data_IF_332860451183
#
_entry.id   IF_332860451183
#
_cell.length_a   1.000
_cell.length_b   1.000
_cell.length_c   1.000
_cell.angle_alpha   90.00
_cell.angle_beta   90.00
_cell.angle_gamma   90.00
#
_symmetry.space_group_name_H-M   'P 1'
#
loop_
_entity.id
_entity.type
_entity.pdbx_description
1 polymer ?
#
# COMPACT_ATOMS: atom_id res chain seq x y z
N UNK A 1 6.15 2.60 0.25
CA UNK A 1 7.35 3.94 0.82
C UNK A 1 7.82 3.70 0.58
N UNK A 2 8.70 2.63 0.57
CA UNK A 2 10.47 2.74 0.32
C UNK A 2 10.91 2.97 -0.68
N UNK A 3 10.09 3.12 -2.15
CA UNK A 3 10.72 3.72 -3.56
C UNK A 3 10.53 4.86 -3.15
N UNK A 4 10.11 5.92 -2.31
CA UNK A 4 9.85 7.39 -2.34
C UNK A 4 11.04 7.66 -0.74
N UNK A 5 11.39 6.84 0.15
CA UNK A 5 11.75 7.25 1.50
C UNK A 5 12.92 6.31 1.37
N UNK A 6 13.47 5.52 0.48
CA UNK A 6 14.47 4.58 0.94
C UNK A 6 14.52 3.77 1.91
N UNK A 7 15.03 2.75 2.45
CA UNK A 7 14.75 1.72 3.77
C UNK A 7 14.55 1.66 4.65
N UNK A 8 13.70 0.52 4.91
CA UNK A 8 13.51 0.50 6.64
C UNK A 8 14.42 0.72 8.00
N UNK A 9 14.43 1.56 8.63
CA UNK A 9 15.61 0.98 9.47
C UNK A 9 15.18 0.83 10.73
N UNK A 10 13.99 1.45 11.03
CA UNK A 10 13.14 0.80 11.79
C UNK A 10 11.70 0.88 12.11
N UNK A 11 11.29 -0.21 12.48
CA UNK A 11 9.99 -0.37 12.80
C UNK A 11 9.01 -0.81 14.14
N UNK A 12 8.22 -0.47 14.14
CA UNK A 12 7.33 -1.03 15.19
C UNK A 12 5.61 -1.33 15.44
N UNK A 13 5.33 -2.23 15.69
CA UNK A 13 3.77 -2.23 15.24
C UNK A 13 2.89 -2.66 16.80
N UNK A 14 1.36 -1.64 16.62
CA UNK A 14 0.66 -2.27 17.60
C UNK A 14 -0.20 -3.20 16.59
N UNK A 15 -0.86 -4.47 17.45
CA UNK A 15 -1.48 -5.49 16.79
C UNK A 15 -2.19 -5.24 17.34
N UNK A 16 -4.12 -5.77 16.58
CA UNK A 16 -4.95 -6.03 17.37
C UNK A 16 -6.04 -7.23 17.02
N UNK A 17 -6.75 -7.29 17.64
CA UNK A 17 -8.09 -8.49 17.18
C UNK A 17 -9.63 -7.79 17.76
N UNK A 18 -10.17 -6.84 16.97
CA UNK A 18 -11.45 -6.34 17.53
C UNK A 18 -12.90 -7.12 17.09
N UNK A 19 -12.64 -8.38 16.47
CA UNK A 19 -13.67 -8.84 15.52
C UNK A 19 -13.72 -10.42 15.94
N UNK A 20 -12.55 -10.44 17.06
CA UNK A 20 -12.49 -12.00 17.89
C UNK A 20 -11.43 -13.20 16.44
N UNK A 21 -11.18 -12.54 15.14
CA UNK A 21 -10.27 -13.38 14.51
C UNK A 21 -8.72 -14.03 15.05
N UNK A 22 -8.70 -15.25 14.73
CA UNK A 22 -7.47 -16.00 15.02
C UNK A 22 -6.13 -15.45 14.33
N UNK A 23 -6.44 -14.11 13.72
CA UNK A 23 -5.34 -12.98 13.22
C UNK A 23 -5.76 -12.04 13.40
N UNK A 24 -4.76 -11.01 13.37
CA UNK A 24 -5.05 -9.43 13.33
C UNK A 24 -5.77 -9.20 12.43
N UNK A 25 -6.68 -8.38 13.02
CA UNK A 25 -7.86 -7.98 11.97
C UNK A 25 -7.15 -5.95 11.68
N UNK A 26 -6.47 -5.47 12.70
CA UNK A 26 -5.76 -4.34 12.57
C UNK A 26 -4.70 -4.48 13.14
N UNK A 27 -3.80 -3.31 12.69
CA UNK A 27 -2.22 -3.26 12.98
C UNK A 27 -2.33 -1.45 12.90
N UNK A 28 -1.29 -0.79 13.51
CA UNK A 28 -0.54 0.11 13.57
C UNK A 28 0.28 0.30 13.78
N UNK A 29 1.26 0.44 12.71
CA UNK A 29 3.01 0.58 12.52
C UNK A 29 3.25 1.98 12.45
N UNK A 30 4.36 2.39 12.91
CA UNK A 30 5.68 3.36 12.92
C UNK A 30 6.89 3.09 12.51
N UNK A 31 6.97 3.55 11.36
CA UNK A 31 8.44 3.24 10.73
C UNK A 31 9.03 4.35 10.31
N UNK A 32 10.14 4.13 10.30
CA UNK A 32 11.57 5.11 10.20
C UNK A 32 12.42 4.78 9.11
N UNK A 33 13.04 5.89 8.25
CA UNK A 33 13.46 5.07 6.72
C UNK A 33 14.82 6.34 6.65
N UNK A 34 15.67 5.52 6.09
CA UNK A 34 17.09 6.38 5.70
C UNK A 34 16.97 7.67 5.62
N UNK A 35 16.27 8.24 4.72
CA UNK A 35 15.96 9.57 4.21
C UNK A 35 14.99 10.57 5.70
N UNK A 36 15.48 9.77 6.85
CA UNK A 36 15.05 10.90 7.49
C UNK A 36 13.26 10.99 7.78
N UNK A 37 12.29 10.17 6.56
CA UNK A 37 11.05 10.25 7.12
C UNK A 37 10.65 9.20 8.28
N UNK A 38 9.60 9.67 9.03
CA UNK A 38 9.04 8.85 9.75
C UNK A 38 7.16 8.44 9.19
N UNK A 39 6.77 7.53 8.86
CA UNK A 39 5.86 7.15 8.29
C UNK A 39 4.86 6.43 9.36
N UNK A 40 3.87 6.79 9.80
CA UNK A 40 2.14 5.67 10.51
C UNK A 40 1.48 4.96 9.58
N UNK A 41 1.59 3.66 9.48
CA UNK A 41 0.71 3.50 8.36
C UNK A 41 -0.44 2.40 9.57
N UNK A 42 -1.90 2.94 9.19
CA UNK A 42 -2.81 1.96 9.72
C UNK A 42 -3.41 1.35 8.74
N UNK A 43 -3.51 -0.14 9.03
CA UNK A 43 -4.17 -0.87 8.23
C UNK A 43 -5.54 -1.74 9.24
N UNK A 44 -7.00 -2.06 8.46
CA UNK A 44 -7.75 -3.06 9.44
C UNK A 44 -8.92 -2.96 8.41
N UNK A 45 -9.68 -3.87 9.25
CA UNK A 45 -11.26 -3.81 8.68
C UNK A 45 -12.13 -3.12 9.41
N UNK A 46 -12.34 -1.72 9.50
CA UNK A 46 -12.28 -0.15 9.91
C UNK A 46 -13.59 0.01 9.08
N UNK A 47 -14.06 -0.36 7.74
CA UNK A 47 -14.73 0.17 6.52
C UNK A 47 -15.36 -0.87 6.06
N UNK A 48 -16.82 -0.80 5.50
CA UNK A 48 -17.20 -1.12 4.85
C UNK A 48 -16.85 -1.34 3.36
N UNK A 49 -16.08 0.47 2.74
CA UNK A 49 -15.74 0.31 1.55
C UNK A 49 -14.05 0.53 1.96
N UNK A 50 -13.30 -0.68 0.78
CA UNK A 50 -12.31 -0.21 0.61
C UNK A 50 -11.42 0.91 0.34
N UNK A 51 -10.88 1.44 1.26
CA UNK A 51 -9.91 3.11 1.05
C UNK A 51 -8.58 2.88 1.03
N UNK A 52 -7.86 3.36 0.67
CA UNK A 52 -6.25 3.90 0.63
C UNK A 52 -6.13 5.08 0.78
N UNK A 53 -5.52 5.75 2.04
CA UNK A 53 -5.07 6.77 1.67
C UNK A 53 -3.58 6.85 2.15
N UNK A 54 -3.06 8.38 1.42
CA UNK A 54 -1.88 8.59 2.08
C UNK A 54 -1.61 10.34 2.39
N UNK A 55 -1.40 10.64 3.29
CA UNK A 55 -0.73 11.92 3.59
C UNK A 55 0.64 11.96 4.13
N UNK A 56 0.89 13.42 3.78
CA UNK A 56 2.20 13.97 3.95
C UNK A 56 2.49 15.03 4.14
N UNK A 57 3.72 15.02 5.27
CA UNK A 57 3.49 16.89 5.87
C UNK A 57 4.86 16.98 5.60
N UNK A 58 5.48 17.72 5.09
CA UNK A 58 6.50 18.40 5.14
C UNK A 58 6.11 19.86 5.81
N UNK A 59 7.99 20.29 5.65
CA UNK A 59 7.81 21.71 6.29
C UNK A 59 6.89 22.99 6.29
N UNK A 60 6.78 22.59 5.09
CA UNK A 60 6.13 24.08 3.97
C UNK A 60 4.62 23.79 3.84
N UNK A 61 4.55 22.25 3.42
CA UNK A 61 3.16 22.04 3.21
C UNK A 61 2.71 20.53 3.44
N UNK A 62 1.60 20.52 3.36
CA UNK A 62 1.19 19.25 3.19
C UNK A 62 -0.08 18.54 2.38
N UNK A 63 0.35 17.52 1.90
CA UNK A 63 0.02 16.47 0.56
C UNK A 63 -1.72 15.26 1.48
N UNK A 64 -2.18 15.06 0.47
CA UNK A 64 -3.27 14.38 0.84
C UNK A 64 -4.21 13.76 -0.23
N UNK A 65 -3.87 11.88 -0.48
CA UNK A 65 -4.51 11.65 -1.29
C UNK A 65 -5.48 10.39 -0.93
N UNK A 66 -6.54 10.19 -1.37
CA UNK A 66 -7.54 9.51 -0.88
C UNK A 66 -7.86 8.65 -2.33
N UNK A 67 -8.29 7.20 -2.45
CA UNK A 67 -8.79 5.94 -3.50
C UNK A 67 -9.52 5.42 -2.38
N UNK A 68 -10.63 5.57 -3.00
CA UNK A 68 -11.85 4.55 -2.18
C UNK A 68 -12.92 4.01 -3.58
N UNK A 69 -13.21 2.68 -3.34
CA UNK A 69 -14.18 2.27 -4.51
C UNK A 69 -15.15 3.06 -4.44
N UNK A 70 -15.65 2.82 -5.58
CA UNK A 70 -17.38 3.56 -6.19
C UNK A 70 -17.85 2.36 -5.48
N UNK A 71 -19.16 3.09 -5.53
CA UNK A 71 -20.86 1.97 -4.59
C UNK A 71 -20.64 1.04 -6.36
N UNK A 72 -21.30 -0.30 -5.73
CA UNK A 72 -21.60 -1.62 -6.99
C UNK A 72 -22.01 -1.00 -8.05
N UNK A 73 -23.27 -0.23 -7.82
CA UNK A 73 -23.87 0.28 -8.80
C UNK A 73 -22.98 0.95 -9.94
N UNK A 74 -22.70 2.07 -9.63
CA UNK A 74 -21.76 3.09 -10.31
C UNK A 74 -20.75 1.94 -11.04
N UNK A 75 -19.97 1.39 -10.29
CA UNK A 75 -19.04 -0.27 -11.13
C UNK A 75 -20.16 -1.09 -12.34
N UNK A 76 -21.05 -1.53 -11.64
CA UNK A 76 -21.47 -2.21 -13.01
C UNK A 76 -22.24 -1.58 -14.00
N UNK A 77 -22.61 -0.12 -13.79
CA UNK A 77 -22.80 0.80 -14.81
C UNK A 77 -21.90 1.14 -15.94
N UNK A 78 -20.70 1.04 -15.38
CA UNK A 78 -19.02 1.82 -15.63
C UNK A 78 -18.77 0.56 -16.88
N UNK A 79 -18.85 -1.00 -16.17
CA UNK A 79 -18.47 -1.94 -16.68
C UNK A 79 -19.05 -2.65 -18.28
N UNK A 80 -21.36 -2.09 -18.25
CA UNK A 80 -21.93 -2.17 -18.96
C UNK A 80 -21.63 -1.20 -20.21
N UNK A 81 -21.44 -0.23 -19.83
CA UNK A 81 -20.84 1.30 -20.68
C UNK A 81 -19.67 0.53 -21.57
N UNK A 82 -18.64 -0.28 -21.08
CA UNK A 82 -17.12 -1.04 -21.52
C UNK A 82 -16.33 0.06 -21.36
N UNK A 83 -16.88 0.96 -19.96
CA UNK A 83 -15.48 1.66 -19.55
C UNK A 83 -15.39 0.97 -17.90
N UNK A 84 -13.81 1.05 -17.70
CA UNK A 84 -12.73 0.89 -16.64
C UNK A 84 -13.43 1.59 -15.45
N UNK A 85 -13.98 1.70 -14.68
CA UNK A 85 -13.83 2.26 -13.45
C UNK A 85 -12.37 2.91 -12.78
N UNK A 86 -12.67 3.71 -12.75
CA UNK A 86 -11.64 4.88 -12.02
C UNK A 86 -10.75 4.15 -11.24
N UNK A 87 -11.65 3.26 -9.91
CA UNK A 87 -10.83 2.47 -9.30
C UNK A 87 -10.05 1.43 -9.73
N UNK A 88 -10.09 0.91 -10.83
CA UNK A 88 -9.39 -0.31 -11.32
C UNK A 88 -8.59 0.50 -12.45
N UNK A 89 -8.24 1.59 -12.67
CA UNK A 89 -6.86 2.02 -13.40
C UNK A 89 -5.75 1.60 -13.32
N UNK A 90 -5.47 1.84 -11.80
CA UNK A 90 -3.81 1.85 -11.95
C UNK A 90 -3.70 0.69 -11.20
N UNK A 91 -4.83 -0.53 -11.12
CA UNK A 91 -4.08 -1.89 -11.37
C UNK A 91 -3.78 -2.55 -12.45
N UNK A 92 -5.30 -2.10 -13.53
CA UNK A 92 -4.87 -2.44 -15.57
C UNK A 92 -3.50 -1.66 -15.57
N UNK A 93 -2.76 -0.20 -15.00
CA UNK A 93 -1.81 0.22 -15.09
C UNK A 93 -0.55 -0.78 -15.05
N UNK A 94 -0.80 -0.75 -13.89
CA UNK A 94 0.59 -2.39 -13.06
C UNK A 94 0.35 -3.98 -14.16
N UNK A 95 -0.34 -4.30 -14.34
CA UNK A 95 -0.71 -5.33 -14.93
C UNK A 95 -0.26 -5.38 -16.69
N UNK A 96 -0.51 -4.51 -17.27
CA UNK A 96 -0.19 -3.39 -18.76
C UNK A 96 1.35 -3.27 -18.73
N UNK A 97 2.36 -2.79 -17.35
CA UNK A 97 3.08 -2.71 -17.26
C UNK A 97 3.91 -4.32 -17.30
N UNK A 98 3.51 -5.14 -16.19
CA UNK A 98 4.17 -6.10 -16.15
C UNK A 98 4.12 -6.97 -17.44
N UNK A 99 3.08 -7.01 -18.57
CA UNK A 99 2.89 -7.26 -19.45
C UNK A 99 4.03 -7.14 -21.10
N UNK A 100 4.19 -6.03 -21.15
CA UNK A 100 5.32 -4.75 -21.59
C UNK A 100 6.39 -5.17 -21.45
N UNK A 101 7.00 -5.30 -19.94
CA UNK A 101 8.41 -5.46 -19.37
C UNK A 101 8.39 -6.79 -19.77
N UNK A 102 7.52 -8.14 -19.59
CA UNK A 102 7.74 -9.37 -20.48
C UNK A 102 8.06 -9.31 -21.07
N UNK A 103 7.20 -9.09 -22.12
CA UNK A 103 7.16 -8.94 -23.96
C UNK A 103 8.53 -7.85 -24.46
N UNK A 104 9.01 -7.03 -23.68
CA UNK A 104 10.35 -6.12 -24.55
C UNK A 104 12.04 -6.60 -23.32
N UNK A 105 11.71 -7.55 -23.29
CA UNK A 105 13.07 -8.23 -22.17
C UNK A 105 13.70 -7.45 -21.32
N UNK A 106 12.70 -6.86 -20.48
CA UNK A 106 13.47 -5.92 -19.66
C UNK A 106 13.91 -4.46 -19.60
N UNK A 107 13.90 -4.27 -20.47
CA UNK A 107 14.63 -2.64 -20.70
C UNK A 107 13.71 -1.85 -20.47
N UNK A 108 13.76 -1.66 -18.77
CA UNK A 108 13.41 -0.15 -18.50
C UNK A 108 13.77 0.07 -17.03
N UNK A 109 14.14 1.54 -16.51
CA UNK A 109 14.43 1.86 -15.68
C UNK A 109 14.06 1.47 -14.25
N UNK A 110 12.81 1.58 -14.47
CA UNK A 110 12.05 1.11 -12.88
C UNK A 110 11.56 -0.52 -12.66
N UNK A 111 12.31 -1.44 -12.36
CA UNK A 111 12.11 -2.57 -11.69
C UNK A 111 11.68 -3.09 -10.44
N UNK A 112 10.66 -3.35 -10.66
CA UNK A 112 10.26 -3.76 -9.54
C UNK A 112 10.53 -5.28 -9.17
N UNK A 113 11.47 -5.67 -8.72
CA UNK A 113 12.14 -6.98 -8.35
C UNK A 113 11.64 -7.71 -7.05
N UNK A 114 12.05 -9.33 -7.15
CA UNK A 114 11.55 -10.14 -6.46
C UNK A 114 12.27 -9.81 -4.78
N UNK A 115 13.42 -9.13 -5.05
CA UNK A 115 14.17 -8.37 -3.73
C UNK A 115 13.08 -7.71 -3.37
N UNK A 116 12.65 -6.82 -4.03
CA UNK A 116 11.78 -5.47 -3.00
C UNK A 116 10.73 -6.40 -2.16
N UNK A 117 9.63 -7.29 -2.60
CA UNK A 117 9.20 -8.16 -1.97
C UNK A 117 9.66 -8.51 -1.03
N UNK A 118 11.08 -9.69 -0.86
CA UNK A 118 11.62 -9.81 -0.10
C UNK A 118 11.80 -8.91 1.37
N UNK A 119 12.03 -7.78 0.99
CA UNK A 119 12.72 -6.89 1.72
C UNK A 119 11.15 -6.18 2.50
N UNK A 120 10.17 -6.41 1.94
CA UNK A 120 8.69 -5.43 2.28
C UNK A 120 8.73 -6.91 3.76
N UNK A 121 8.65 -8.32 3.35
CA UNK A 121 8.16 -9.50 4.30
C UNK A 121 9.63 -9.18 5.21
N UNK A 122 10.93 -8.76 5.52
CA UNK A 122 11.68 -8.76 5.88
C UNK A 122 11.34 -7.56 7.16
N UNK A 123 10.77 -6.24 6.41
CA UNK A 123 9.96 -5.30 7.54
C UNK A 123 8.80 -5.61 8.23
N UNK A 124 7.88 -6.22 7.43
CA UNK A 124 6.33 -7.03 8.27
C UNK A 124 7.12 -7.74 9.03
N UNK A 125 7.92 -8.58 9.22
CA UNK A 125 8.45 -9.44 10.40
C UNK A 125 9.19 -9.18 11.54
N UNK A 126 9.77 -8.01 11.13
CA UNK A 126 10.39 -6.93 11.75
C UNK A 126 9.23 -6.02 12.61
N UNK A 127 8.16 -6.05 12.23
CA UNK A 127 7.57 -5.51 12.56
C UNK A 127 6.55 -6.40 14.30
N UNK A 128 6.06 -7.50 13.43
CA UNK A 128 5.62 -8.63 14.59
C UNK A 128 6.31 -8.56 15.74
N UNK A 129 7.79 -8.85 15.50
CA UNK A 129 8.94 -8.85 16.73
C UNK A 129 9.44 -7.59 16.96
N UNK A 130 8.80 -6.70 17.18
CA UNK A 130 8.93 -5.10 17.51
C UNK A 130 7.45 -4.67 18.19
N UNK A 131 6.74 -5.87 18.39
CA UNK A 131 5.40 -5.20 18.94
C UNK A 131 5.52 -4.54 19.99
N UNK A 132 4.54 -3.34 20.13
CA UNK A 132 4.17 -2.66 21.45
C UNK A 132 2.84 -3.32 21.92
N UNK A 133 3.24 -3.53 23.26
CA UNK A 133 2.30 -4.14 24.16
C UNK A 133 1.44 -3.06 24.60
#
# INVERSE_FOLDING_TARGET
MRWYFGEVTDVKARLGYRFNFDFEDYATCIMNFEFGASTVVNVGWFSQNTVVGVELFGTMSHARAYFSSSSKVVIAIKLIMGKTPKFFIPYLNEISHFVNYVKNDGDSENRLSGQDALRDLEVIAKAYKNQIK
#
